data_IF_700741528156
#
_entry.id   IF_700741528156
#
_cell.length_a   1.000
_cell.length_b   1.000
_cell.length_c   1.000
_cell.angle_alpha   90.00
_cell.angle_beta   90.00
_cell.angle_gamma   90.00
#
_symmetry.space_group_name_H-M   'P 1'
#
loop_
_entity.id
_entity.type
_entity.pdbx_description
1 polymer ?
#
# COMPACT_ATOMS: atom_id res chain seq x y z
N UNK A 1 -8.49 16.84 15.13
CA UNK A 1 -7.36 15.66 14.80
C UNK A 1 -8.29 14.21 14.83
N UNK A 2 -7.86 13.34 13.73
CA UNK A 2 -9.02 12.18 13.10
C UNK A 2 -8.33 11.11 14.52
N UNK A 3 -9.20 10.76 15.36
CA UNK A 3 -8.89 9.63 16.24
C UNK A 3 -8.21 8.81 15.07
N UNK A 4 -8.48 7.77 14.12
CA UNK A 4 -7.77 6.86 13.43
C UNK A 4 -6.65 7.13 12.90
N UNK A 5 -5.99 8.74 13.09
CA UNK A 5 -4.46 9.47 12.56
C UNK A 5 -3.72 8.55 13.85
N UNK A 6 -4.29 9.19 15.01
CA UNK A 6 -3.59 8.98 16.31
C UNK A 6 -4.05 7.30 17.15
N UNK A 7 -4.39 6.54 16.72
CA UNK A 7 -4.49 5.25 16.65
C UNK A 7 -3.37 4.78 16.11
N UNK A 8 -3.29 5.56 14.52
CA UNK A 8 -2.24 4.63 13.92
C UNK A 8 -0.67 5.11 14.29
N UNK A 9 -0.82 6.23 15.02
CA UNK A 9 0.64 7.03 14.81
C UNK A 9 1.10 5.96 16.64
N UNK A 10 0.54 5.61 17.73
CA UNK A 10 0.70 4.87 18.56
C UNK A 10 0.86 4.00 18.29
N UNK A 11 0.76 3.06 17.13
CA UNK A 11 0.72 1.69 16.92
C UNK A 11 2.39 1.86 16.22
N UNK A 12 2.45 2.74 15.60
CA UNK A 12 4.04 2.99 14.78
C UNK A 12 4.73 3.42 15.87
N UNK A 13 4.41 4.12 17.22
CA UNK A 13 5.63 4.46 18.03
C UNK A 13 5.76 3.03 19.05
N UNK A 14 4.74 2.76 19.54
CA UNK A 14 4.61 1.20 20.10
C UNK A 14 5.75 0.14 19.55
N UNK A 15 5.38 -0.10 17.98
CA UNK A 15 6.39 -0.57 17.04
C UNK A 15 7.75 -0.01 17.24
N UNK A 16 7.94 0.88 17.14
CA UNK A 16 9.63 1.07 17.44
C UNK A 16 9.78 2.14 16.32
N UNK A 17 9.00 2.69 15.43
CA UNK A 17 9.52 3.33 14.63
C UNK A 17 9.25 4.46 14.20
N UNK A 18 9.13 5.16 15.12
CA UNK A 18 9.32 6.82 15.29
C UNK A 18 9.56 7.21 17.37
N UNK A 19 10.34 8.25 17.04
CA UNK A 19 10.77 8.02 18.61
C UNK A 19 9.51 9.43 19.64
N UNK A 20 8.43 9.49 19.30
CA UNK A 20 7.44 10.08 18.96
C UNK A 20 6.16 10.03 18.41
N UNK A 21 4.80 10.52 18.76
CA UNK A 21 3.48 10.73 18.16
C UNK A 21 3.50 11.47 17.31
N UNK A 22 4.62 12.68 17.57
CA UNK A 22 4.07 13.69 16.48
C UNK A 22 5.36 13.50 15.14
N UNK A 23 6.08 12.49 15.51
CA UNK A 23 6.92 12.51 14.27
C UNK A 23 6.06 11.33 14.01
N UNK A 24 5.69 10.63 14.30
CA UNK A 24 4.89 9.56 13.93
C UNK A 24 3.40 9.87 13.06
N UNK A 25 3.10 11.51 13.33
CA UNK A 25 1.64 11.82 12.48
C UNK A 25 2.62 12.24 11.08
N UNK A 26 3.77 12.70 11.55
CA UNK A 26 4.48 13.72 10.36
C UNK A 26 4.80 13.02 9.04
N UNK A 27 5.68 11.73 9.73
CA UNK A 27 5.88 10.40 8.74
C UNK A 27 4.72 9.90 7.80
N UNK A 28 3.04 9.80 8.86
CA UNK A 28 2.21 9.27 8.10
C UNK A 28 1.80 10.13 6.91
N UNK A 29 1.72 11.78 7.13
CA UNK A 29 1.66 12.70 6.20
C UNK A 29 2.29 12.60 5.04
N UNK A 30 3.94 12.53 5.47
CA UNK A 30 4.62 12.34 4.39
C UNK A 30 4.58 11.36 3.87
N UNK A 31 4.12 10.17 4.03
CA UNK A 31 3.15 8.71 3.29
C UNK A 31 2.32 8.68 2.52
N UNK A 32 1.07 9.62 3.46
CA UNK A 32 0.06 9.97 2.42
C UNK A 32 0.11 10.94 1.18
N UNK A 33 1.09 12.27 1.51
CA UNK A 33 1.63 12.95 0.17
C UNK A 33 2.60 12.27 -0.74
N UNK A 34 3.24 11.42 -0.91
CA UNK A 34 3.93 10.14 -1.64
C UNK A 34 2.86 9.35 -2.56
N UNK A 35 2.06 8.74 -1.43
CA UNK A 35 0.70 7.68 -2.54
C UNK A 35 0.00 8.96 -2.95
N UNK A 36 -0.37 9.98 -2.59
CA UNK A 36 -1.12 11.07 -3.67
C UNK A 36 -0.55 11.38 -4.30
N UNK A 37 0.63 11.61 -4.88
CA UNK A 37 1.29 11.86 -5.87
C UNK A 37 1.67 10.84 -7.33
N UNK A 38 1.38 9.39 -6.52
CA UNK A 38 1.68 8.27 -7.33
C UNK A 38 -0.08 7.69 -8.16
N UNK A 39 -1.01 8.20 -7.27
CA UNK A 39 -2.33 7.46 -7.44
C UNK A 39 -2.90 8.07 -9.10
N UNK A 40 -2.46 7.53 -9.97
CA UNK A 40 -2.57 7.05 -11.41
C UNK A 40 -3.57 6.12 -11.22
N UNK A 41 -4.69 5.94 -10.43
CA UNK A 41 -5.55 4.53 -10.44
C UNK A 41 -5.74 4.60 -11.64
N UNK A 42 -5.19 3.56 -12.38
CA UNK A 42 -5.68 3.55 -13.83
C UNK A 42 -6.95 2.45 -14.05
N UNK A 43 -7.80 3.47 -14.15
CA UNK A 43 -9.04 2.95 -14.21
C UNK A 43 -9.28 2.64 -16.06
N UNK A 44 -9.90 1.65 -15.90
CA UNK A 44 -10.35 1.15 -17.15
C UNK A 44 -12.11 0.33 -16.92
N UNK A 45 -12.54 1.63 -18.02
CA UNK A 45 -13.81 0.96 -17.91
C UNK A 45 -15.04 0.45 -16.66
N UNK A 46 -14.37 1.65 -15.26
CA UNK A 46 -15.03 2.05 -14.27
C UNK A 46 -14.27 0.40 -13.09
N UNK A 47 -13.64 -0.48 -13.59
CA UNK A 47 -12.47 -1.06 -12.81
C UNK A 47 -11.17 -0.65 -12.47
N UNK A 48 -10.78 -0.42 -10.93
CA UNK A 48 -9.38 0.32 -10.69
C UNK A 48 -8.99 -1.08 -10.81
N UNK A 49 -7.73 -1.02 -11.72
CA UNK A 49 -6.78 -2.10 -11.97
C UNK A 49 -5.74 -1.87 -11.23
N UNK A 50 -5.10 -2.43 -10.58
CA UNK A 50 -3.56 -2.89 -9.53
C UNK A 50 -2.48 -2.28 -10.84
N UNK A 51 -1.97 -1.40 -10.62
CA UNK A 51 -0.62 -1.00 -10.95
C UNK A 51 -0.03 -2.31 -11.62
N UNK A 52 0.25 -2.30 -12.92
CA UNK A 52 1.99 -3.31 -13.49
C UNK A 52 2.92 -3.17 -12.95
N UNK A 53 3.17 -4.31 -11.94
CA UNK A 53 4.76 -5.07 -11.75
C UNK A 53 5.41 -4.95 -12.56
N UNK A 54 6.15 -4.33 -13.36
CA UNK A 54 7.47 -5.09 -14.42
C UNK A 54 7.95 -6.21 -13.75
N UNK A 55 7.82 -7.23 -14.53
CA UNK A 55 8.35 -8.45 -13.92
C UNK A 55 7.42 -9.90 -13.39
N UNK A 56 6.02 -9.25 -13.26
CA UNK A 56 4.88 -10.11 -13.04
C UNK A 56 4.16 -10.39 -14.03
N UNK A 57 4.14 -10.98 -15.29
CA UNK A 57 3.61 -11.20 -16.33
C UNK A 57 3.35 -12.90 -15.99
N UNK A 58 2.02 -12.88 -15.32
CA UNK A 58 1.34 -14.62 -15.65
C UNK A 58 1.16 -15.07 -17.11
N UNK A 59 2.04 -16.58 -17.54
CA UNK A 59 1.88 -17.13 -18.69
C UNK A 59 0.91 -18.10 -18.15
N UNK A 60 0.41 -18.66 -19.60
CA UNK A 60 -0.56 -19.58 -19.51
C UNK A 60 0.21 -20.77 -18.63
N UNK A 61 1.72 -21.08 -18.95
CA UNK A 61 1.91 -22.36 -18.29
C UNK A 61 2.32 -21.72 -16.92
N UNK A 62 2.50 -20.86 -16.48
CA UNK A 62 2.55 -21.00 -14.52
C UNK A 62 0.76 -20.59 -14.44
N UNK A 63 -0.08 -20.50 -14.92
CA UNK A 63 -1.50 -20.99 -14.29
C UNK A 63 -1.80 -22.45 -14.73
N UNK A 64 -1.12 -23.42 -15.28
CA UNK A 64 -1.01 -24.92 -15.43
C UNK A 64 -0.59 -25.17 -14.60
N UNK A 65 0.86 -24.59 -14.26
CA UNK A 65 1.32 -25.43 -13.23
C UNK A 65 0.72 -25.05 -11.89
N UNK A 66 0.44 -23.84 -11.53
CA UNK A 66 -0.56 -23.83 -10.36
C UNK A 66 -1.88 -24.46 -9.96
N UNK A 67 -2.33 -25.02 -11.13
CA UNK A 67 -3.47 -25.69 -11.17
C UNK A 67 -3.56 -26.99 -10.82
N UNK A 68 -1.93 -28.06 -11.16
CA UNK A 68 -1.83 -29.21 -11.21
C UNK A 68 -1.65 -29.80 -9.46
N UNK A 69 -0.80 -28.32 -8.90
CA UNK A 69 -0.85 -28.43 -7.46
C UNK A 69 -1.76 -28.59 -6.31
N UNK A 70 -3.31 -28.90 -6.78
CA UNK A 70 -4.56 -29.30 -6.07
C UNK A 70 -5.01 -30.76 -6.39
#
# INVERSE_FOLDING_TARGET
MDPRVLTAARSRVNAGQNRSIGEAVSALALTGLATSSSSATTEANGLVLLPAAPGHVITDEMVAEALLDD
#
